data_IF_995893130639
#
_entry.id   IF_995893130639
#
_cell.length_a   1.000
_cell.length_b   1.000
_cell.length_c   1.000
_cell.angle_alpha   90.00
_cell.angle_beta   90.00
_cell.angle_gamma   90.00
#
_symmetry.space_group_name_H-M   'P 1'
#
loop_
_entity.id
_entity.type
_entity.pdbx_description
1 polymer ?
#
# COMPACT_ATOMS: atom_id res chain seq x y z
N UNK A 1 -0.42 -23.97 -5.69
CA UNK A 1 0.52 -22.99 -5.16
C UNK A 1 2.02 -23.13 -5.15
N UNK A 2 2.93 -22.89 -5.47
CA UNK A 2 4.46 -23.42 -5.38
C UNK A 2 4.74 -23.03 -4.03
N UNK A 3 5.28 -23.51 -3.07
CA UNK A 3 6.08 -22.70 -1.99
C UNK A 3 7.21 -21.86 -1.87
N UNK A 4 7.50 -20.69 -1.47
CA UNK A 4 8.69 -20.50 -1.62
C UNK A 4 9.09 -20.25 -0.30
N UNK A 5 10.75 -20.28 -0.22
CA UNK A 5 11.04 -20.18 0.72
C UNK A 5 12.27 -19.08 0.60
N UNK A 6 12.70 -18.35 2.14
CA UNK A 6 13.58 -17.87 2.49
C UNK A 6 15.02 -18.09 2.06
N UNK A 7 16.36 -17.96 1.60
CA UNK A 7 17.50 -18.35 1.79
C UNK A 7 18.02 -18.49 3.08
N UNK A 8 18.70 -19.45 3.69
CA UNK A 8 19.18 -19.93 4.89
C UNK A 8 20.34 -18.56 4.91
N UNK A 9 19.94 -17.48 6.41
CA UNK A 9 20.69 -16.54 6.80
C UNK A 9 20.45 -15.25 6.09
N UNK A 10 19.87 -15.39 5.18
CA UNK A 10 19.47 -14.16 4.66
C UNK A 10 18.20 -13.08 4.94
N UNK A 11 18.14 -12.32 6.21
CA UNK A 11 17.09 -11.38 6.33
C UNK A 11 16.07 -10.56 5.53
N UNK A 12 16.68 -10.24 4.21
CA UNK A 12 15.94 -9.55 3.27
C UNK A 12 15.41 -9.99 2.40
N UNK A 13 14.92 -11.37 2.42
CA UNK A 13 14.18 -12.62 1.71
C UNK A 13 13.11 -12.15 1.98
N UNK A 14 12.62 -11.37 2.92
CA UNK A 14 10.82 -11.43 3.77
C UNK A 14 10.56 -9.72 3.96
N UNK A 15 11.01 -8.96 3.68
CA UNK A 15 10.81 -7.66 3.89
C UNK A 15 9.12 -7.26 4.00
N UNK A 16 7.91 -7.47 3.58
CA UNK A 16 6.94 -7.18 3.20
C UNK A 16 6.19 -8.14 4.70
N UNK A 17 6.89 -9.23 5.47
CA UNK A 17 6.10 -9.99 6.24
C UNK A 17 6.90 -9.12 7.75
N UNK A 18 8.47 -8.75 7.69
CA UNK A 18 8.63 -7.96 8.53
C UNK A 18 8.16 -6.88 8.45
N UNK A 19 7.74 -6.04 7.74
CA UNK A 19 6.85 -4.39 7.35
C UNK A 19 5.60 -4.95 7.99
N UNK A 20 4.56 -5.89 7.97
CA UNK A 20 3.75 -6.27 8.54
C UNK A 20 3.38 -6.65 9.87
N UNK A 21 4.41 -6.99 10.50
CA UNK A 21 5.17 -7.31 11.74
C UNK A 21 4.91 -6.31 12.68
N UNK A 22 5.64 -5.59 12.00
CA UNK A 22 6.02 -3.93 12.57
C UNK A 22 4.89 -3.36 12.69
N UNK A 23 4.06 -3.59 11.46
CA UNK A 23 2.84 -2.41 11.62
C UNK A 23 1.71 -3.17 13.00
N UNK A 24 1.91 -4.39 13.16
CA UNK A 24 1.10 -4.67 14.42
C UNK A 24 1.70 -4.34 15.73
N UNK A 25 3.03 -4.63 15.25
CA UNK A 25 3.78 -4.42 17.32
C UNK A 25 3.82 -3.27 17.43
N UNK A 26 3.70 -2.02 16.91
CA UNK A 26 3.95 -0.73 16.91
C UNK A 26 2.50 -0.32 16.77
N UNK A 27 1.42 -0.98 16.60
CA UNK A 27 0.36 -0.61 17.51
C UNK A 27 0.04 0.23 18.78
N UNK A 28 -0.75 0.61 19.26
CA UNK A 28 -1.22 1.42 20.58
C UNK A 28 -2.07 0.54 21.03
N UNK A 29 -2.48 -0.36 20.72
CA UNK A 29 -3.58 -1.68 20.90
C UNK A 29 -2.82 -2.97 21.22
N UNK A 30 -1.70 -2.90 20.64
CA UNK A 30 -0.71 -4.27 20.80
C UNK A 30 -0.65 -4.49 22.77
N UNK A 31 -0.92 -4.93 22.76
CA UNK A 31 -0.42 -6.03 24.39
C UNK A 31 1.57 -6.26 24.83
N UNK A 32 1.66 -6.18 26.01
CA UNK A 32 2.90 -6.48 25.83
C UNK A 32 3.26 -7.95 26.19
N UNK A 33 2.11 -8.31 26.89
CA UNK A 33 1.72 -9.79 26.29
C UNK A 33 0.64 -10.25 27.01
N UNK A 34 0.27 -11.52 25.64
CA UNK A 34 -0.83 -12.14 25.11
C UNK A 34 -0.76 -13.08 26.83
N UNK A 35 -2.00 -13.15 27.27
CA UNK A 35 -2.77 -14.25 28.29
C UNK A 35 -2.54 -15.60 28.13
N UNK A 36 -2.94 -15.67 27.05
CA UNK A 36 -2.74 -17.27 26.42
C UNK A 36 -3.01 -17.58 24.51
N UNK A 37 -2.75 -18.33 24.38
CA UNK A 37 -2.34 -17.95 22.95
C UNK A 37 -4.16 -18.21 21.97
N UNK A 38 -5.27 -18.32 22.86
CA UNK A 38 -6.53 -17.70 22.21
C UNK A 38 -6.80 -16.26 22.05
N UNK A 39 -6.27 -15.43 23.34
CA UNK A 39 -6.15 -14.16 23.63
C UNK A 39 -5.70 -13.78 22.15
N UNK A 40 -4.48 -14.61 21.75
CA UNK A 40 -3.32 -13.85 21.24
C UNK A 40 -3.88 -14.12 19.23
N UNK A 41 -4.73 -15.30 19.29
CA UNK A 41 -5.55 -15.80 18.16
C UNK A 41 -6.68 -14.54 17.80
N UNK A 42 -7.30 -14.22 18.42
CA UNK A 42 -8.30 -12.80 18.90
C UNK A 42 -8.19 -11.68 18.44
N UNK A 43 -6.83 -10.98 18.93
CA UNK A 43 -5.85 -10.04 18.83
C UNK A 43 -5.48 -10.13 17.17
N UNK A 44 -4.76 -11.46 16.76
CA UNK A 44 -4.64 -11.13 15.20
C UNK A 44 -5.54 -11.49 14.35
N UNK A 45 -7.09 -11.69 14.80
CA UNK A 45 -8.11 -11.69 13.95
C UNK A 45 -8.46 -10.40 13.59
N UNK A 46 -8.53 -9.80 14.74
CA UNK A 46 -9.18 -8.35 14.88
C UNK A 46 -8.12 -7.23 13.99
N UNK A 47 -7.00 -7.60 14.24
CA UNK A 47 -5.91 -7.22 13.58
C UNK A 47 -5.97 -7.21 12.05
N UNK A 48 -6.39 -8.06 11.47
CA UNK A 48 -6.12 -8.48 10.31
C UNK A 48 -7.54 -8.29 9.51
N UNK A 49 -8.48 -7.99 10.21
CA UNK A 49 -9.72 -7.92 9.76
C UNK A 49 -9.60 -6.00 9.60
N UNK A 50 -9.16 -5.29 10.21
CA UNK A 50 -8.81 -3.91 10.41
C UNK A 50 -7.57 -3.71 9.46
N UNK A 51 -6.83 -4.38 9.04
CA UNK A 51 -5.47 -4.19 8.13
C UNK A 51 -6.02 -4.33 6.61
N UNK A 52 -6.84 -5.80 6.42
CA UNK A 52 -7.57 -5.64 5.05
C UNK A 52 -8.54 -4.55 4.94
N UNK A 53 -8.96 -3.69 5.49
CA UNK A 53 -10.51 -3.55 4.91
C UNK A 53 -10.47 -2.15 5.57
N UNK A 54 -9.41 -1.62 6.31
CA UNK A 54 -9.09 0.13 6.83
C UNK A 54 -8.15 0.54 6.18
N UNK A 55 -6.87 -0.73 6.64
CA UNK A 55 -5.69 0.30 6.85
C UNK A 55 -4.89 0.73 5.09
N UNK A 56 -4.80 1.85 5.59
CA UNK A 56 -4.39 2.16 3.67
C UNK A 56 -2.74 1.80 3.66
N UNK A 57 -2.41 1.27 2.47
CA UNK A 57 -0.95 1.28 2.11
C UNK A 57 -0.26 2.09 1.22
N UNK A 58 0.50 2.94 1.48
CA UNK A 58 1.31 3.15 0.71
C UNK A 58 1.90 2.89 -0.51
N UNK A 59 2.52 1.81 -0.45
CA UNK A 59 2.86 0.64 -1.23
C UNK A 59 1.59 0.96 -2.64
N UNK A 60 0.45 0.35 -2.09
CA UNK A 60 -0.29 0.29 -3.36
C UNK A 60 -1.20 1.10 -3.06
N UNK A 61 -0.87 2.68 -3.73
CA UNK A 61 -1.11 3.88 -3.92
C UNK A 61 -2.80 4.31 -2.86
N UNK A 62 -2.22 4.20 -1.31
CA UNK A 62 -3.04 4.41 -0.55
C UNK A 62 -4.44 3.79 -0.46
N UNK A 63 -4.85 2.58 -1.19
CA UNK A 63 -5.96 1.60 -1.22
C UNK A 63 -5.72 0.94 0.23
N UNK A 64 -6.98 0.07 0.23
CA UNK A 64 -6.83 -1.07 1.19
C UNK A 64 -6.56 -2.66 0.48
N UNK A 65 -5.83 -3.63 1.25
CA UNK A 65 -5.07 -4.60 0.55
C UNK A 65 -6.69 -5.20 0.31
N UNK A 66 -7.90 -5.34 1.10
CA UNK A 66 -9.67 -5.56 0.28
C UNK A 66 -9.68 -4.95 -1.03
N UNK A 67 -9.44 -3.67 -1.31
CA UNK A 67 -10.08 -2.87 -2.45
C UNK A 67 -9.24 -2.98 -3.58
N UNK A 68 -7.80 -3.70 -3.50
CA UNK A 68 -6.84 -4.27 -4.29
C UNK A 68 -7.35 -5.43 -5.08
N UNK A 69 -7.20 -6.22 -3.78
CA UNK A 69 -8.16 -7.86 -3.98
C UNK A 69 -9.45 -7.65 -4.63
N UNK A 70 -10.15 -7.31 -4.43
CA UNK A 70 -11.89 -7.41 -5.00
C UNK A 70 -12.26 -6.42 -6.01
N UNK A 71 -11.10 -5.52 -6.62
CA UNK A 71 -11.10 -4.89 -8.07
C UNK A 71 -11.41 -3.43 -7.83
N UNK A 72 -12.16 -3.28 -6.97
CA UNK A 72 -12.52 -1.93 -6.48
C UNK A 72 -11.35 -1.05 -6.36
N UNK A 73 -10.08 -0.95 -6.81
CA UNK A 73 -9.34 0.28 -6.53
C UNK A 73 -9.15 1.17 -7.50
N UNK A 74 -9.54 0.97 -8.81
CA UNK A 74 -9.77 1.81 -10.08
C UNK A 74 -10.89 2.45 -9.59
N UNK A 75 -11.99 1.80 -9.61
CA UNK A 75 -13.02 3.14 -8.64
C UNK A 75 -12.92 4.16 -7.98
N UNK A 76 -12.04 3.66 -6.62
CA UNK A 76 -11.48 4.41 -5.90
C UNK A 76 -10.95 5.16 -6.12
N UNK A 77 -10.14 4.98 -7.10
CA UNK A 77 -8.99 6.40 -8.16
C UNK A 77 -9.72 7.16 -8.79
N UNK A 78 -10.91 7.13 -9.38
CA UNK A 78 -11.03 7.85 -10.34
C UNK A 78 -11.97 8.87 -9.09
N UNK A 79 -12.75 8.48 -7.92
CA UNK A 79 -13.27 9.21 -6.85
C UNK A 79 -12.30 10.48 -6.31
N UNK A 80 -11.00 9.71 -6.37
CA UNK A 80 -10.37 10.70 -5.70
C UNK A 80 -9.44 11.54 -6.47
N UNK A 81 -9.17 11.15 -7.80
CA UNK A 81 -8.92 12.20 -8.74
C UNK A 81 -9.85 13.04 -9.25
N UNK A 82 -11.06 12.63 -9.22
CA UNK A 82 -12.42 13.72 -9.55
C UNK A 82 -12.13 14.96 -7.99
N UNK A 83 -12.15 14.55 -6.74
CA UNK A 83 -12.02 15.30 -5.70
C UNK A 83 -10.46 16.41 -5.58
N UNK A 84 -9.36 15.06 -6.22
CA UNK A 84 -8.33 16.56 -6.40
C UNK A 84 -8.95 17.58 -7.35
N UNK A 85 -9.44 17.03 -8.57
CA UNK A 85 -9.49 18.47 -9.82
C UNK A 85 -10.11 19.28 -9.08
N UNK A 86 -10.96 19.15 -8.37
CA UNK A 86 -12.30 19.51 -7.78
C UNK A 86 -11.41 20.59 -6.75
N UNK A 87 -10.61 20.13 -6.12
CA UNK A 87 -9.58 20.99 -5.11
C UNK A 87 -8.93 21.86 -5.52
N UNK A 88 -8.03 21.48 -6.82
CA UNK A 88 -7.53 22.40 -7.54
C UNK A 88 -8.16 23.49 -8.50
N UNK A 89 -9.67 23.37 -8.91
CA UNK A 89 -10.57 24.18 -9.53
C UNK A 89 -10.71 25.40 -8.68
N UNK A 90 -10.80 24.77 -7.46
CA UNK A 90 -11.49 25.79 -6.50
C UNK A 90 -9.98 26.67 -5.67
N UNK A 91 -8.84 26.22 -5.51
CA UNK A 91 -7.58 26.79 -4.99
C UNK A 91 -6.64 26.57 -6.03
N UNK A 92 -6.11 27.23 -7.80
CA UNK A 92 -5.22 26.38 -7.93
C UNK A 92 -3.65 27.20 -7.43
N UNK A 93 -3.66 27.95 -6.67
CA UNK A 93 -2.61 28.63 -5.88
C UNK A 93 -1.86 27.65 -5.02
N UNK A 94 -2.46 26.97 -4.27
CA UNK A 94 -2.55 25.86 -3.47
C UNK A 94 -1.58 24.88 -3.77
N UNK A 95 -1.60 24.83 -5.46
CA UNK A 95 -0.82 23.68 -6.03
C UNK A 95 -0.08 24.10 -6.82
N UNK A 96 0.43 25.29 -6.45
CA UNK A 96 1.66 25.96 -7.53
C UNK A 96 1.09 26.15 -9.29
N UNK A 97 -0.08 26.28 -9.03
CA UNK A 97 -0.46 25.91 -11.13
C UNK A 97 -0.41 24.89 -11.31
N UNK A 98 -0.06 23.42 -10.45
CA UNK A 98 0.10 22.02 -11.67
C UNK A 98 -0.80 21.72 -10.74
N UNK A 99 -1.57 20.96 -12.22
CA UNK A 99 -3.06 19.85 -11.41
C UNK A 99 -2.28 18.77 -11.06
N UNK A 100 -2.86 18.04 -9.74
CA UNK A 100 -2.17 16.81 -9.24
C UNK A 100 -2.88 15.96 -9.63
N UNK A 101 -2.09 14.89 -9.66
CA UNK A 101 -2.65 13.26 -10.35
C UNK A 101 -2.20 12.33 -9.24
N UNK A 102 -3.06 11.27 -9.18
CA UNK A 102 -2.35 9.88 -8.81
C UNK A 102 -1.19 9.27 -9.38
N UNK A 103 -0.22 8.77 -8.25
CA UNK A 103 0.75 8.08 -8.78
C UNK A 103 -0.11 6.66 -9.43
N UNK A 104 0.34 6.00 -10.57
CA UNK A 104 -0.28 4.80 -10.87
C UNK A 104 0.08 3.64 -9.60
N UNK A 105 -0.68 3.02 -9.87
CA UNK A 105 -1.22 1.15 -9.00
C UNK A 105 0.56 0.77 -9.55
N UNK A 106 1.35 0.05 -8.71
CA UNK A 106 2.45 -0.50 -8.95
C UNK A 106 1.45 -2.03 -9.71
N UNK A 107 1.97 -2.36 -10.52
CA UNK A 107 1.49 -3.60 -11.47
C UNK A 107 2.13 -5.10 -10.73
N UNK A 108 3.46 -4.94 -10.58
CA UNK A 108 3.73 -6.06 -9.43
C UNK A 108 4.64 -5.49 -8.69
N UNK A 109 5.18 -6.87 -7.24
CA UNK A 109 5.79 -6.17 -6.41
C UNK A 109 6.88 -7.30 -6.40
N UNK A 110 8.20 -6.65 -6.40
CA UNK A 110 9.37 -7.19 -6.85
C UNK A 110 10.18 -7.40 -5.15
N UNK A 111 10.49 -8.40 -4.99
CA UNK A 111 11.52 -8.47 -3.85
C UNK A 111 12.66 -8.66 -4.40
N UNK A 112 13.78 -7.85 -4.83
CA UNK A 112 14.84 -7.86 -5.81
C UNK A 112 14.25 -7.86 -7.50
N UNK A 113 14.32 -6.90 -7.89
CA UNK A 113 13.41 -6.66 -9.25
C UNK A 113 14.75 -7.00 -10.12
N UNK A 114 14.62 -7.33 -11.73
CA UNK A 114 15.35 -7.55 -12.41
C UNK A 114 15.79 -6.38 -13.08
N UNK A 115 17.41 -5.96 -13.32
CA UNK A 115 17.72 -5.27 -13.49
C UNK A 115 16.93 -4.38 -14.74
N UNK A 116 16.36 -4.71 -15.32
CA UNK A 116 15.69 -4.06 -16.40
C UNK A 116 14.18 -3.47 -16.11
N UNK A 117 13.87 -4.09 -15.10
CA UNK A 117 12.99 -3.38 -14.50
C UNK A 117 13.36 -1.91 -13.63
N UNK A 118 14.25 -1.85 -12.75
CA UNK A 118 14.85 -0.82 -12.42
C UNK A 118 14.96 0.32 -12.99
N UNK A 119 15.26 0.42 -14.46
CA UNK A 119 15.40 1.59 -15.21
C UNK A 119 13.77 2.32 -15.54
N UNK A 120 13.01 1.77 -14.94
CA UNK A 120 11.85 2.00 -15.62
C UNK A 120 10.97 2.78 -14.34
N UNK A 121 11.27 2.35 -13.35
CA UNK A 121 10.71 3.08 -12.46
C UNK A 121 10.87 4.51 -11.83
N UNK A 122 12.31 5.28 -12.40
CA UNK A 122 12.29 6.24 -12.60
C UNK A 122 12.10 7.38 -13.08
N UNK A 123 11.15 7.06 -14.38
CA UNK A 123 10.64 7.70 -15.33
C UNK A 123 9.44 8.27 -14.69
N UNK A 124 9.37 9.09 -13.92
CA UNK A 124 8.13 9.87 -13.20
C UNK A 124 7.46 10.75 -14.55
N UNK A 125 6.71 10.47 -15.31
CA UNK A 125 5.98 11.11 -16.15
C UNK A 125 5.09 11.90 -15.86
N UNK A 126 5.13 12.95 -16.36
CA UNK A 126 4.28 13.53 -15.97
C UNK A 126 3.10 13.93 -16.61
N UNK A 127 1.57 13.96 -16.08
CA UNK A 127 0.30 13.95 -16.54
C UNK A 127 0.01 14.62 -17.83
N UNK A 128 0.33 13.91 -18.95
CA UNK A 128 0.04 14.32 -20.09
C UNK A 128 -1.81 14.32 -20.15
N UNK A 129 -2.22 15.78 -19.84
CA UNK A 129 -3.54 15.66 -20.82
C UNK A 129 -3.85 15.84 -22.06
N UNK A 130 -4.37 14.59 -22.92
CA UNK A 130 -4.76 14.80 -24.61
C UNK A 130 -5.96 15.81 -24.09
N UNK A 131 -5.96 16.98 -24.77
CA UNK A 131 -6.93 18.02 -25.03
C UNK A 131 -8.05 17.25 -25.67
#
# INVERSE_FOLDING_TARGET
>A
MAKSHSRPYISDDNPYSESQFKTMKYRPDFPERFGSIEDARSHCQTFFAWYNGQHCHSGIGHMTPYSVQYGQAQAMREVRQATLNAAFNATPNRFKGIRPCLKPMPTAAWINPPLEERKTTETTQPCTVNS
#
